data_IF_513839118282
#
_entry.id   IF_513839118282
#
_cell.length_a   1.000
_cell.length_b   1.000
_cell.length_c   1.000
_cell.angle_alpha   90.00
_cell.angle_beta   90.00
_cell.angle_gamma   90.00
#
_symmetry.space_group_name_H-M   'P 1'
#
loop_
_entity.id
_entity.type
_entity.pdbx_description
1 polymer ?
#
# COMPACT_ATOMS: atom_id res chain seq x y z
N UNK A 1 21.12 -8.70 4.36
CA UNK A 1 20.07 -8.80 4.62
C UNK A 1 19.38 -7.35 5.16
N UNK A 2 17.75 -7.71 4.96
CA UNK A 2 16.91 -6.66 5.36
C UNK A 2 16.08 -7.18 6.37
N UNK A 3 16.60 -7.09 7.22
CA UNK A 3 15.51 -7.81 8.28
C UNK A 3 14.47 -6.89 9.06
N UNK A 4 14.03 -5.61 8.53
CA UNK A 4 13.15 -4.70 8.55
C UNK A 4 11.97 -5.43 7.26
N UNK A 5 12.44 -5.50 5.92
CA UNK A 5 11.57 -5.90 5.26
C UNK A 5 10.73 -7.70 5.67
N UNK A 6 11.91 -8.27 5.94
CA UNK A 6 11.52 -9.62 6.21
C UNK A 6 10.03 -9.61 7.29
N UNK A 7 10.31 -8.56 8.30
CA UNK A 7 9.41 -8.76 9.14
C UNK A 7 7.96 -8.32 8.72
N UNK A 8 8.25 -7.02 7.83
CA UNK A 8 6.65 -6.57 7.26
C UNK A 8 6.84 -7.18 6.28
N UNK A 9 7.07 -8.16 5.49
CA UNK A 9 6.51 -9.22 4.59
C UNK A 9 5.66 -10.29 5.77
N UNK A 10 6.68 -10.82 6.38
CA UNK A 10 6.14 -12.50 7.17
C UNK A 10 5.12 -12.29 7.57
N UNK A 11 5.05 -10.81 8.95
CA UNK A 11 4.11 -10.74 9.86
C UNK A 11 3.79 -9.13 10.23
N UNK A 12 3.87 -8.05 8.71
CA UNK A 12 3.06 -6.84 9.09
C UNK A 12 1.40 -7.22 8.77
N UNK A 13 1.16 -6.27 9.10
CA UNK A 13 -0.47 -6.04 9.12
C UNK A 13 -0.57 -4.42 9.08
N UNK A 14 -1.80 -4.39 8.69
CA UNK A 14 -2.08 -2.77 8.52
C UNK A 14 -3.66 -2.74 9.22
N UNK A 15 -3.98 -3.55 9.49
CA UNK A 15 -5.35 -4.07 10.28
C UNK A 15 -5.21 -5.40 11.09
N UNK A 16 -6.05 -5.75 12.42
CA UNK A 16 -6.12 -6.85 12.71
C UNK A 16 -6.82 -7.78 11.41
N UNK A 17 -6.12 -9.04 11.21
CA UNK A 17 -6.56 -10.15 10.04
C UNK A 17 -7.06 -11.37 10.66
N UNK A 18 -6.06 -11.72 11.53
CA UNK A 18 -6.42 -13.33 12.31
C UNK A 18 -7.14 -12.83 14.42
N UNK A 19 -7.49 -14.40 14.07
CA UNK A 19 -7.25 -14.04 15.84
C UNK A 19 -6.34 -14.27 16.37
N UNK A 20 -5.43 -14.94 15.73
CA UNK A 20 -3.98 -15.41 16.46
C UNK A 20 -3.33 -14.25 15.60
N UNK A 21 -2.38 -13.43 16.32
CA UNK A 21 -1.29 -13.07 16.07
C UNK A 21 -0.35 -13.48 15.74
N UNK A 22 0.41 -12.88 14.32
CA UNK A 22 1.88 -13.77 13.93
C UNK A 22 3.05 -13.34 14.41
N UNK A 23 3.73 -14.17 14.86
CA UNK A 23 5.49 -13.77 15.55
C UNK A 23 6.31 -14.33 15.12
N UNK A 24 7.14 -13.45 15.21
CA UNK A 24 8.83 -14.08 14.26
C UNK A 24 10.07 -13.51 15.31
N UNK A 25 11.33 -14.74 15.15
CA UNK A 25 12.00 -13.99 15.90
C UNK A 25 13.13 -13.43 15.17
N UNK A 26 13.64 -12.48 15.75
CA UNK A 26 14.54 -11.33 15.14
C UNK A 26 16.07 -11.28 15.67
N UNK A 27 16.92 -11.25 14.92
CA UNK A 27 18.35 -11.37 15.42
C UNK A 27 18.31 -9.79 15.55
N UNK A 28 19.18 -9.38 16.30
CA UNK A 28 19.54 -7.38 16.57
C UNK A 28 21.03 -7.43 17.26
N UNK A 29 21.21 -6.40 17.04
CA UNK A 29 22.55 -5.98 18.05
C UNK A 29 21.78 -4.91 19.32
N UNK A 30 21.92 -4.91 20.58
CA UNK A 30 21.40 -5.07 21.74
C UNK A 30 22.49 -3.77 21.75
N UNK A 31 21.52 -2.42 21.84
CA UNK A 31 22.33 -1.07 22.19
C UNK A 31 22.94 -0.74 23.29
N UNK A 32 22.81 -1.10 24.43
CA UNK A 32 22.94 -1.04 25.86
C UNK A 32 24.30 -1.79 26.21
N UNK A 33 24.85 -2.94 25.36
CA UNK A 33 25.62 -3.67 25.70
C UNK A 33 26.43 -4.06 24.55
N UNK A 34 25.67 -3.94 23.38
CA UNK A 34 26.61 -4.11 22.34
C UNK A 34 26.44 -5.42 21.29
N UNK A 35 26.01 -6.62 22.21
CA UNK A 35 26.08 -7.89 21.77
C UNK A 35 24.83 -8.46 20.79
N UNK A 36 25.23 -9.38 20.33
CA UNK A 36 24.06 -9.87 19.53
C UNK A 36 22.95 -10.80 20.38
N UNK A 37 21.36 -10.12 20.04
CA UNK A 37 20.46 -10.64 20.62
C UNK A 37 19.45 -11.20 20.03
N UNK A 38 18.85 -12.16 20.51
CA UNK A 38 17.30 -12.47 19.87
C UNK A 38 16.53 -11.89 20.49
N UNK A 39 15.01 -11.11 19.61
CA UNK A 39 13.84 -10.95 20.27
C UNK A 39 12.91 -11.65 19.66
N UNK A 40 11.52 -12.17 20.39
CA UNK A 40 11.03 -12.53 19.50
C UNK A 40 9.30 -10.92 19.36
N UNK A 41 9.25 -10.86 17.68
CA UNK A 41 8.53 -9.40 17.84
C UNK A 41 6.66 -10.12 17.39
N UNK A 42 6.50 -9.48 17.74
CA UNK A 42 4.20 -9.80 17.51
C UNK A 42 4.16 -8.95 16.13
N UNK A 43 2.90 -9.64 15.36
CA UNK A 43 2.64 -8.64 14.38
C UNK A 43 1.27 -7.60 14.76
N UNK A 44 1.34 -7.75 16.24
CA UNK A 44 0.90 -6.02 16.74
C UNK A 44 2.00 -4.94 16.94
N UNK A 45 2.98 -5.36 18.11
CA UNK A 45 3.70 -4.59 17.80
C UNK A 45 4.37 -3.61 16.15
N UNK A 46 4.76 -4.71 15.15
CA UNK A 46 4.80 -4.17 13.86
C UNK A 46 3.32 -2.96 13.02
N UNK A 47 2.44 -4.10 13.22
CA UNK A 47 1.12 -2.63 13.04
C UNK A 47 1.40 -1.30 13.62
N UNK A 48 1.59 -1.09 15.19
CA UNK A 48 1.69 0.29 15.65
C UNK A 48 2.61 0.76 15.17
N UNK A 49 3.89 0.23 14.65
CA UNK A 49 5.20 0.44 14.21
C UNK A 49 4.98 0.87 12.52
N UNK A 50 3.84 0.63 11.95
CA UNK A 50 3.47 1.27 10.52
C UNK A 50 2.47 2.16 10.72
N UNK A 51 1.66 2.41 11.92
CA UNK A 51 0.67 3.46 12.06
C UNK A 51 0.34 4.63 11.45
N UNK A 52 1.99 5.00 11.51
CA UNK A 52 2.30 6.64 11.25
C UNK A 52 2.63 6.95 9.87
N UNK A 53 3.45 5.73 9.10
CA UNK A 53 3.48 6.03 7.79
C UNK A 53 2.56 5.46 7.07
N UNK A 54 1.36 4.34 7.18
CA UNK A 54 0.09 4.15 7.39
C UNK A 54 -0.99 5.28 6.96
N UNK A 55 -1.02 6.65 7.93
CA UNK A 55 -1.59 7.03 8.23
C UNK A 55 -1.65 8.20 6.97
N UNK A 56 -0.36 8.48 6.47
CA UNK A 56 0.02 9.57 5.48
C UNK A 56 -0.26 8.60 4.25
N UNK A 57 -0.54 7.29 4.26
CA UNK A 57 -1.39 6.73 2.91
C UNK A 57 -2.60 7.28 2.99
N UNK A 58 -3.46 6.96 4.12
CA UNK A 58 -4.79 7.32 4.25
C UNK A 58 -5.25 8.83 4.20
N UNK A 59 -4.20 9.78 4.42
CA UNK A 59 -5.04 11.24 4.57
C UNK A 59 -4.29 11.43 3.20
N UNK A 60 -3.38 10.90 2.48
CA UNK A 60 -3.17 11.33 0.69
C UNK A 60 -4.49 10.82 0.15
N UNK A 61 -4.91 9.59 0.42
CA UNK A 61 -6.65 8.70 -0.12
C UNK A 61 -7.01 9.63 -0.02
N UNK A 62 -7.42 9.88 1.14
CA UNK A 62 -8.76 11.23 1.67
C UNK A 62 -8.56 12.74 0.85
N UNK A 63 -7.28 13.23 1.05
CA UNK A 63 -7.26 14.46 0.63
C UNK A 63 -7.60 14.72 -1.18
N UNK A 64 -7.31 13.43 -2.10
CA UNK A 64 -7.57 13.09 -3.38
C UNK A 64 -8.71 12.88 -3.53
N UNK A 65 -9.66 12.22 -2.54
CA UNK A 65 -10.89 11.78 -2.89
C UNK A 65 -12.09 13.29 -2.46
N UNK A 66 -11.22 14.29 -1.79
CA UNK A 66 -12.15 15.66 -1.10
C UNK A 66 -11.98 16.81 -2.75
N UNK A 67 -10.81 16.37 -3.44
CA UNK A 67 -10.31 17.48 -4.41
C UNK A 67 -11.12 16.74 -5.82
N UNK A 68 -11.74 15.71 -5.52
CA UNK A 68 -12.38 15.26 -6.63
C UNK A 68 -13.37 15.94 -7.14
N UNK A 69 -13.71 16.35 -8.25
CA UNK A 69 -14.75 16.68 -8.73
C UNK A 69 -16.48 15.92 -8.33
N UNK A 70 -17.84 16.45 -7.80
CA UNK A 70 -18.38 16.05 -7.62
C UNK A 70 -18.90 14.88 -9.02
N UNK A 71 -18.58 15.42 -10.44
CA UNK A 71 -18.88 14.46 -11.07
C UNK A 71 -18.39 12.87 -11.39
N UNK A 72 -17.16 12.95 -10.69
CA UNK A 72 -16.69 11.71 -11.21
C UNK A 72 -16.50 11.42 -9.35
N UNK A 73 -17.19 11.76 -8.48
CA UNK A 73 -16.79 11.17 -6.53
C UNK A 73 -18.29 10.31 -6.74
N UNK A 74 -19.38 9.96 -7.69
CA UNK A 74 -20.53 9.28 -7.71
C UNK A 74 -20.00 7.98 -8.27
N UNK A 75 -18.95 7.97 -9.28
CA UNK A 75 -18.12 7.07 -10.15
C UNK A 75 -17.13 6.15 -9.27
N UNK A 76 -16.60 6.91 -8.55
CA UNK A 76 -15.53 6.35 -7.18
C UNK A 76 -16.06 5.57 -6.19
N UNK A 77 -17.36 6.26 -5.75
CA UNK A 77 -18.47 5.72 -4.70
C UNK A 77 -18.42 4.35 -4.95
N UNK A 78 -19.45 3.81 -6.74
CA UNK A 78 -19.88 2.73 -7.18
C UNK A 78 -18.24 1.90 -7.54
N UNK A 79 -17.41 2.34 -8.15
CA UNK A 79 -16.25 0.89 -8.53
C UNK A 79 -15.39 1.01 -7.51
N UNK A 80 -14.97 1.83 -6.81
CA UNK A 80 -14.10 1.90 -5.71
C UNK A 80 -13.23 2.26 -6.13
N UNK A 81 -11.82 1.79 -4.98
CA UNK A 81 -10.23 2.02 -4.83
C UNK A 81 -9.53 1.07 -5.62
N UNK A 82 -9.35 0.88 -6.61
CA UNK A 82 -8.02 0.13 -6.84
C UNK A 82 -6.88 -0.11 -6.45
N UNK A 83 -6.03 -0.46 -5.44
CA UNK A 83 -5.05 -0.78 -5.50
C UNK A 83 -3.82 -2.09 -6.13
N UNK A 84 -2.34 -1.00 -6.32
CA UNK A 84 -1.49 -1.27 -7.33
C UNK A 84 -0.32 -1.02 -6.45
N UNK A 85 0.46 -2.26 -6.94
CA UNK A 85 2.58 -2.14 -6.68
C UNK A 85 2.18 -2.92 -5.18
N UNK A 86 3.85 -2.87 -4.97
CA UNK A 86 3.80 -4.17 -3.72
C UNK A 86 3.46 -3.56 -2.63
N UNK A 87 3.14 -2.24 -1.91
CA UNK A 87 2.11 -1.72 -0.93
C UNK A 87 0.90 -2.65 -0.44
N UNK A 88 0.60 -2.65 -1.61
CA UNK A 88 -1.23 -2.97 -1.54
C UNK A 88 -1.11 -4.74 -1.39
N UNK A 89 -0.04 -5.55 -0.77
CA UNK A 89 0.45 -6.40 -0.53
C UNK A 89 0.55 -6.52 1.20
N UNK A 90 0.46 -5.39 1.88
CA UNK A 90 0.25 -5.39 2.85
C UNK A 90 -1.07 -6.22 3.89
N UNK A 91 -1.53 -7.58 4.57
CA UNK A 91 -2.33 -8.05 4.95
C UNK A 91 -3.16 -6.44 5.75
N UNK A 92 -4.54 -6.70 5.16
CA UNK A 92 -5.45 -5.38 4.98
C UNK A 92 -5.27 -4.31 5.34
N UNK A 93 -4.96 -3.96 4.27
CA UNK A 93 -4.12 -2.50 3.90
C UNK A 93 -5.82 -2.06 3.19
N UNK A 94 -5.87 -3.10 2.42
CA UNK A 94 -7.47 -2.91 1.57
C UNK A 94 -8.83 -2.20 2.94
N UNK A 95 -9.04 -3.01 3.69
CA UNK A 95 -9.55 -3.31 4.92
C UNK A 95 -9.19 -1.52 5.88
N UNK A 96 -8.22 -1.31 5.97
CA UNK A 96 -8.13 -0.24 6.65
C UNK A 96 -8.48 0.96 6.07
N UNK A 97 -7.96 1.12 4.75
CA UNK A 97 -8.88 2.09 3.67
C UNK A 97 -10.02 2.14 3.49
N UNK A 98 -10.56 1.22 3.22
CA UNK A 98 -12.20 0.61 3.52
C UNK A 98 -13.13 1.15 4.99
N UNK A 99 -12.10 0.97 5.69
CA UNK A 99 -13.17 1.09 7.33
C UNK A 99 -12.50 2.82 7.49
N UNK A 100 -11.47 3.62 6.54
CA UNK A 100 -11.00 5.03 6.58
C UNK A 100 -11.83 5.64 5.82
N UNK A 101 -12.64 5.37 4.66
CA UNK A 101 -12.63 5.93 3.09
C UNK A 101 -14.21 6.16 3.27
N UNK A 102 -14.82 4.59 3.62
CA UNK A 102 -15.96 4.24 3.38
C UNK A 102 -16.21 3.62 1.95
N UNK A 103 -14.81 3.48 1.01
CA UNK A 103 -15.40 3.34 -0.22
C UNK A 103 -14.81 1.99 -0.43
N UNK A 104 -15.50 1.02 -1.55
CA UNK A 104 -14.90 -0.44 -1.73
C UNK A 104 -13.64 -0.47 -1.95
N UNK A 105 -12.93 -0.97 -1.40
CA UNK A 105 -11.41 -1.55 -1.96
C UNK A 105 -10.94 -2.71 -3.04
N UNK A 106 -10.65 -3.12 -4.03
CA UNK A 106 -9.87 -4.26 -4.02
C UNK A 106 -8.60 -4.00 -4.65
N UNK A 107 -7.84 -4.99 -4.54
CA UNK A 107 -6.56 -5.19 -4.93
C UNK A 107 -6.66 -6.11 -5.97
N UNK A 108 -5.62 -5.18 -7.32
CA UNK A 108 -5.45 -5.34 -8.52
C UNK A 108 -5.09 -7.01 -8.32
N UNK A 109 -5.03 -7.88 -9.70
CA UNK A 109 -5.00 -9.45 -9.54
C UNK A 109 -3.31 -9.26 -9.59
N UNK A 110 -2.96 -9.05 -10.35
CA UNK A 110 -1.12 -8.54 -10.39
C UNK A 110 -0.66 -7.03 -9.89
N UNK A 111 -0.57 -6.75 -8.26
CA UNK A 111 -0.12 -5.48 -8.42
C UNK A 111 1.13 -5.40 -8.46
N UNK A 112 1.76 -6.02 -8.22
CA UNK A 112 3.17 -5.87 -8.91
C UNK A 112 3.26 -5.89 -10.21
N UNK A 113 2.74 -6.49 -11.38
CA UNK A 113 2.71 -6.11 -12.52
C UNK A 113 2.25 -5.53 -13.46
N UNK A 114 1.01 -4.57 -12.60
CA UNK A 114 0.54 -2.93 -13.00
C UNK A 114 1.14 -2.36 -14.12
N UNK A 115 2.08 -1.91 -13.49
CA UNK A 115 2.90 -0.83 -13.97
C UNK A 115 3.43 -1.03 -15.44
N UNK A 116 4.24 -2.31 -15.40
CA UNK A 116 4.85 -2.85 -16.10
C UNK A 116 3.72 -2.98 -17.40
N UNK A 117 2.87 -3.91 -17.22
CA UNK A 117 1.50 -4.65 -18.03
C UNK A 117 1.08 -2.84 -18.75
N UNK A 118 0.94 -2.05 -18.21
CA UNK A 118 0.23 -0.77 -18.37
C UNK A 118 1.16 -0.61 -19.00
N UNK A 119 2.72 -0.30 -18.74
CA UNK A 119 3.29 0.43 -20.21
C UNK A 119 3.08 -0.69 -21.62
N UNK A 120 3.60 -1.47 -21.38
CA UNK A 120 3.48 -2.93 -22.56
C UNK A 120 1.89 -2.12 -23.48
N UNK A 121 0.83 -2.55 -22.86
CA UNK A 121 -0.57 -1.92 -23.05
C UNK A 121 -0.40 -0.72 -23.94
N UNK A 122 0.22 0.43 -23.29
CA UNK A 122 0.40 1.96 -24.32
C UNK A 122 1.35 1.35 -25.61
N UNK A 123 2.47 0.73 -25.14
CA UNK A 123 3.12 0.41 -26.54
C UNK A 123 2.48 -0.50 -27.88
N UNK A 124 1.59 -1.23 -27.70
CA UNK A 124 0.59 -2.22 -28.25
C UNK A 124 -0.46 -1.30 -28.92
N UNK A 125 -0.64 -0.20 -28.29
CA UNK A 125 -1.61 1.05 -28.91
C UNK A 125 -1.28 2.20 -29.28
N UNK A 126 0.06 2.71 -29.40
CA UNK A 126 0.51 3.86 -29.51
C UNK A 126 -0.43 4.70 -29.93
N UNK A 127 -0.75 4.35 -31.15
CA UNK A 127 -1.63 5.46 -32.54
C UNK A 127 -3.01 5.72 -31.32
N UNK A 128 -3.46 4.71 -30.47
CA UNK A 128 -4.79 5.40 -29.58
C UNK A 128 -4.58 6.12 -28.33
N UNK A 129 -3.56 6.03 -27.61
CA UNK A 129 -3.15 6.45 -26.42
C UNK A 129 -1.95 7.77 -26.79
N UNK A 130 -1.83 8.10 -27.75
CA UNK A 130 -0.77 9.43 -28.07
C UNK A 130 -0.90 10.47 -26.92
N UNK A 131 -1.84 10.70 -26.78
CA UNK A 131 -2.16 11.66 -25.78
C UNK A 131 -1.66 11.32 -24.64
N UNK A 132 -1.35 10.05 -24.16
CA UNK A 132 -0.94 9.84 -22.87
C UNK A 132 0.67 9.89 -22.92
N UNK A 133 0.78 10.05 -23.98
CA UNK A 133 2.68 9.66 -24.75
C UNK A 133 3.25 11.23 -24.55
N UNK A 134 2.19 12.15 -24.68
CA UNK A 134 2.88 13.35 -25.07
C UNK A 134 2.95 13.85 -23.67
N UNK A 135 3.67 15.19 -23.40
CA UNK A 135 4.44 15.47 -22.51
C UNK A 135 3.69 16.69 -22.04
N UNK A 136 2.29 16.84 -21.16
CA UNK A 136 1.62 18.37 -21.19
C UNK A 136 3.16 18.97 -20.64
N UNK A 137 2.91 20.16 -21.67
CA UNK A 137 3.39 21.68 -21.21
C UNK A 137 2.87 21.92 -19.76
N UNK A 138 3.74 22.23 -18.64
CA UNK A 138 2.99 22.36 -17.79
C UNK A 138 3.00 24.06 -17.33
N UNK A 139 1.56 24.63 -17.80
CA UNK A 139 1.32 25.75 -17.68
C UNK A 139 1.63 26.34 -15.74
N UNK A 140 2.77 26.98 -16.13
CA UNK A 140 3.39 27.67 -14.30
C UNK A 140 2.24 28.85 -14.43
#
# INVERSE_FOLDING_TARGET
>A
ERPAENIKTGIGSAAKTDDKEPVMDIRGRNLLNGLPENITITSEEVREALSEPLSHVIDAIKTTLEKCPPELAADIIESGIMLAGGGALLRGLDKLIHDETGMPVKIAERPLDCVADGTGKVLENIDKLEDVLSEDETIY
#
